data_IF_020684208344
#
_entry.id   IF_020684208344
#
_cell.length_a   1.000
_cell.length_b   1.000
_cell.length_c   1.000
_cell.angle_alpha   90.00
_cell.angle_beta   90.00
_cell.angle_gamma   90.00
#
_symmetry.space_group_name_H-M   'P 1'
#
loop_
_entity.id
_entity.type
_entity.pdbx_description
1 polymer ?
#
# COMPACT_ATOMS: atom_id res chain seq x y z
N UNK A 1 -10.13 -7.46 -5.32
CA UNK A 1 -8.76 -7.02 -4.61
C UNK A 1 -9.06 -5.88 -3.99
N UNK A 2 -9.82 -4.60 -4.83
CA UNK A 2 -9.55 -3.26 -4.98
C UNK A 2 -9.92 -3.04 -3.23
N UNK A 3 -10.89 -3.17 -2.40
CA UNK A 3 -11.08 -2.61 -1.43
C UNK A 3 -9.92 -3.10 -0.16
N UNK A 4 -9.73 -4.45 -0.64
CA UNK A 4 -8.32 -5.09 0.55
C UNK A 4 -7.35 -4.48 0.40
N UNK A 5 -6.92 -3.75 -1.04
CA UNK A 5 -5.86 -2.60 -1.32
C UNK A 5 -5.80 -1.27 -0.36
N UNK A 6 -7.04 -0.66 -0.44
CA UNK A 6 -7.14 0.68 0.33
C UNK A 6 -6.65 0.55 1.64
N UNK A 7 -7.11 -0.48 2.30
CA UNK A 7 -5.69 -0.38 3.95
C UNK A 7 -4.63 -0.45 3.60
N UNK A 8 -4.01 -1.28 3.02
CA UNK A 8 -2.23 -1.02 2.82
C UNK A 8 -2.18 0.16 1.89
N UNK A 9 -2.33 0.93 1.41
CA UNK A 9 -1.95 2.16 1.27
C UNK A 9 -1.97 3.02 1.86
N UNK A 10 -3.35 3.31 2.44
CA UNK A 10 -3.35 3.97 3.90
C UNK A 10 -2.08 3.70 4.68
N UNK A 11 -2.39 2.39 4.77
CA UNK A 11 -0.59 2.10 6.13
C UNK A 11 0.60 2.53 5.42
N UNK A 12 0.57 2.35 4.10
CA UNK A 12 2.57 2.34 3.42
C UNK A 12 2.29 4.12 3.71
N UNK A 13 1.03 4.94 3.12
CA UNK A 13 1.43 5.94 3.19
C UNK A 13 1.66 6.67 4.53
N UNK A 14 0.69 5.90 5.72
CA UNK A 14 1.26 6.36 7.36
C UNK A 14 2.53 6.15 7.63
N UNK A 15 3.03 4.98 6.76
CA UNK A 15 4.22 4.72 7.21
C UNK A 15 5.34 5.90 6.41
N UNK A 16 5.37 6.05 4.96
CA UNK A 16 6.29 7.67 4.42
C UNK A 16 6.04 8.68 5.50
N UNK A 17 4.75 9.18 6.46
CA UNK A 17 5.27 10.41 7.12
C UNK A 17 5.84 10.06 8.12
N UNK A 18 6.00 9.16 9.00
CA UNK A 18 6.32 8.42 9.63
C UNK A 18 7.66 8.60 10.03
N UNK A 19 8.43 8.10 8.71
CA UNK A 19 9.89 7.12 8.78
C UNK A 19 11.18 8.59 8.96
N UNK A 20 10.47 10.12 8.17
CA UNK A 20 11.14 10.80 8.49
C UNK A 20 11.74 11.42 9.75
N UNK A 21 10.83 11.07 10.73
CA UNK A 21 10.96 11.81 12.01
C UNK A 21 11.82 10.20 12.98
N UNK A 22 11.37 9.10 12.28
CA UNK A 22 11.95 7.65 13.14
C UNK A 22 13.03 7.65 13.64
N UNK A 23 14.27 8.20 13.06
CA UNK A 23 15.59 8.17 13.44
C UNK A 23 16.00 7.22 13.41
N UNK A 24 16.28 6.11 15.15
CA UNK A 24 16.95 5.16 14.92
C UNK A 24 16.37 3.95 15.28
N UNK A 25 14.86 4.47 15.63
CA UNK A 25 13.38 3.62 15.16
C UNK A 25 12.85 3.39 14.07
N UNK A 26 13.10 3.57 13.14
CA UNK A 26 12.95 3.48 11.58
C UNK A 26 13.03 2.14 11.35
N UNK A 27 13.42 0.71 11.49
CA UNK A 27 13.41 -0.25 11.66
C UNK A 27 11.88 -1.10 12.34
N UNK A 28 11.91 -0.29 13.61
CA UNK A 28 10.89 -0.62 14.51
C UNK A 28 9.98 -0.02 14.25
N UNK A 29 9.35 0.73 12.92
CA UNK A 29 8.08 1.19 12.39
C UNK A 29 8.01 1.01 11.12
N UNK A 30 9.11 0.26 10.60
CA UNK A 30 8.75 -0.16 9.25
C UNK A 30 7.80 -1.97 9.51
N UNK A 31 8.87 -2.73 10.05
CA UNK A 31 8.87 -4.11 10.59
C UNK A 31 6.66 -4.33 10.73
N UNK A 32 6.50 -3.50 12.18
CA UNK A 32 4.87 -3.70 12.20
C UNK A 32 3.80 -3.03 11.10
N UNK A 33 4.47 -2.21 10.96
CA UNK A 33 3.50 -1.63 9.95
C UNK A 33 3.39 -2.24 8.25
N UNK A 34 4.22 -3.00 8.46
CA UNK A 34 4.41 -4.03 6.77
C UNK A 34 4.00 -5.69 7.56
N UNK A 35 3.91 -5.86 8.48
CA UNK A 35 3.34 -7.14 9.16
C UNK A 35 1.62 -6.67 9.33
N UNK A 36 1.76 -5.76 9.57
CA UNK A 36 -0.17 -5.20 9.68
C UNK A 36 -0.85 -5.70 8.21
N UNK A 37 0.15 -5.54 7.21
CA UNK A 37 -0.50 -5.28 6.39
C UNK A 37 -0.84 -7.03 5.78
N UNK A 38 0.55 -8.27 6.29
CA UNK A 38 0.42 -9.35 5.97
C UNK A 38 -0.35 -10.34 6.80
N UNK A 39 -0.76 -9.64 7.89
CA UNK A 39 -1.61 -10.67 8.64
C UNK A 39 -2.91 -10.03 8.28
N UNK A 40 -3.33 -8.71 7.99
CA UNK A 40 -4.79 -8.37 7.50
C UNK A 40 -4.87 -8.89 5.85
N UNK A 41 -3.63 -9.41 5.51
CA UNK A 41 -4.20 -10.12 4.19
C UNK A 41 -4.39 -8.77 2.87
N UNK A 42 -4.22 -7.72 3.31
CA UNK A 42 -4.39 -7.03 2.27
C UNK A 42 -3.53 -6.61 1.05
N UNK A 43 -3.91 -6.65 0.25
CA UNK A 43 -3.14 -6.64 -1.17
C UNK A 43 -2.72 -5.22 -1.45
N UNK A 44 -1.39 -5.39 -1.90
CA UNK A 44 -0.17 -4.24 -2.05
C UNK A 44 0.51 -4.26 -3.34
N UNK A 45 0.76 -3.39 -4.09
CA UNK A 45 0.78 -3.35 -5.58
C UNK A 45 2.42 -3.73 -5.41
N UNK A 46 3.49 -3.59 -5.06
CA UNK A 46 4.46 -3.80 -5.00
C UNK A 46 5.01 -4.99 -4.53
N UNK A 47 4.52 -5.46 -3.07
CA UNK A 47 4.60 -6.80 -2.61
C UNK A 47 3.63 -7.39 -2.99
N UNK A 48 3.17 -7.62 -3.94
CA UNK A 48 2.41 -8.63 -4.54
C UNK A 48 2.74 -8.77 -6.16
N UNK A 49 3.22 -8.28 -6.68
CA UNK A 49 3.65 -8.02 -7.64
C UNK A 49 5.07 -9.32 -8.22
N UNK A 50 5.68 -9.21 -6.71
CA UNK A 50 6.92 -10.35 -6.80
C UNK A 50 6.00 -11.58 -7.62
N UNK A 51 5.11 -12.22 -6.17
CA UNK A 51 3.99 -13.17 -6.63
C UNK A 51 3.51 -13.33 -7.76
N UNK A 52 2.91 -12.32 -8.15
CA UNK A 52 2.48 -12.54 -9.38
C UNK A 52 3.10 -12.34 -10.45
N UNK A 53 3.96 -11.57 -10.84
CA UNK A 53 5.42 -11.65 -11.94
C UNK A 53 6.21 -13.35 -11.75
N UNK A 54 5.72 -13.76 -10.69
CA UNK A 54 6.47 -15.29 -10.54
C UNK A 54 5.31 -16.07 -11.26
N UNK A 55 4.42 -15.91 -11.10
CA UNK A 55 3.08 -17.36 -11.46
C UNK A 55 3.33 -16.63 -13.48
N UNK A 56 3.41 -15.32 -14.03
CA UNK A 56 3.33 -15.01 -15.10
C UNK A 56 4.89 -15.83 -15.76
N UNK A 57 5.80 -15.78 -15.00
CA UNK A 57 7.37 -16.58 -15.29
C UNK A 57 7.18 -18.24 -15.41
N UNK A 58 6.27 -18.75 -14.40
CA UNK A 58 5.90 -19.75 -14.24
C UNK A 58 4.90 -20.57 -14.99
N UNK A 59 4.26 -19.28 -16.09
CA UNK A 59 2.93 -20.17 -17.02
C UNK A 59 1.91 -20.22 -16.52
N UNK A 60 1.70 -19.65 -15.15
CA UNK A 60 0.29 -20.45 -14.18
C UNK A 60 -0.96 -18.75 -14.52
N UNK A 61 -0.25 -18.13 -14.81
CA UNK A 61 -0.75 -17.07 -15.05
C UNK A 61 -0.80 -16.45 -16.39
N UNK A 62 -2.03 -15.65 -16.93
CA UNK A 62 -1.98 -15.11 -18.17
C UNK A 62 -1.69 -13.47 -18.13
N UNK A 63 -0.99 -13.30 -18.80
CA UNK A 63 -0.61 -11.79 -18.62
C UNK A 63 -1.78 -10.61 -18.68
N UNK A 64 -2.62 -11.19 -19.62
CA UNK A 64 -4.49 -10.31 -18.96
C UNK A 64 -4.76 -10.65 -17.93
N UNK A 65 -4.91 -11.54 -17.51
CA UNK A 65 -5.57 -11.23 -15.99
C UNK A 65 -4.74 -11.00 -15.11
N UNK A 66 -3.48 -10.98 -15.11
CA UNK A 66 -2.41 -10.12 -14.52
C UNK A 66 -2.99 -8.48 -13.99
N UNK A 67 -3.35 -7.73 -15.04
CA UNK A 67 -3.55 -6.46 -15.27
C UNK A 67 -4.85 -6.38 -14.74
N UNK A 68 -6.12 -6.90 -15.12
CA UNK A 68 -7.14 -7.12 -14.70
C UNK A 68 -7.18 -7.30 -13.39
N UNK A 69 -6.92 -8.74 -13.05
CA UNK A 69 -7.92 -8.93 -11.59
C UNK A 69 -6.35 -8.44 -10.51
N UNK A 70 -5.19 -8.15 -10.97
CA UNK A 70 -4.42 -8.06 -9.69
C UNK A 70 -4.11 -6.82 -10.09
N UNK A 71 -3.25 -6.43 -10.71
CA UNK A 71 -2.35 -4.68 -10.98
C UNK A 71 -3.39 -3.34 -10.92
N UNK A 72 -4.42 -3.82 -11.56
CA UNK A 72 -5.60 -2.30 -11.80
C UNK A 72 -6.30 -2.56 -10.47
N UNK A 73 -7.05 -3.40 -9.88
CA UNK A 73 -8.06 -3.15 -9.02
C UNK A 73 -6.58 -3.19 -7.44
N UNK A 74 -5.89 -3.15 -7.55
CA UNK A 74 -4.97 -3.25 -6.26
C UNK A 74 -4.09 -1.70 -6.72
N UNK A 75 -3.73 -1.10 -7.76
CA UNK A 75 -3.24 -0.13 -8.11
C UNK A 75 -4.63 0.81 -7.05
N UNK A 76 -5.53 1.00 -7.83
CA UNK A 76 -6.42 1.60 -7.97
C UNK A 76 -6.62 1.64 -6.31
N UNK A 77 -7.06 0.52 -5.45
CA UNK A 77 -7.01 0.81 -4.16
C UNK A 77 -5.61 1.32 -3.65
N UNK A 78 -5.02 0.52 -3.60
CA UNK A 78 -3.81 1.94 -3.26
C UNK A 78 -3.34 3.06 -3.20
N UNK A 79 -3.42 3.65 -4.38
CA UNK A 79 -3.99 5.14 -4.91
C UNK A 79 -5.14 5.52 -3.55
N UNK A 80 -6.25 4.81 -4.04
CA UNK A 80 -7.37 5.42 -2.81
C UNK A 80 -7.44 6.01 -1.41
N UNK A 81 -6.67 4.44 -0.84
CA UNK A 81 -5.77 4.22 0.04
C UNK A 81 -4.86 6.02 0.76
N UNK A 82 -3.98 5.62 -0.01
CA UNK A 82 -3.10 6.66 0.31
C UNK A 82 -3.23 7.70 0.16
N UNK A 83 -4.10 8.33 -0.98
CA UNK A 83 -4.58 9.75 -1.44
C UNK A 83 -5.65 10.34 -0.03
N UNK A 84 -6.25 9.12 0.20
CA UNK A 84 -7.04 9.43 1.44
C UNK A 84 -6.11 10.12 3.04
N UNK A 85 -5.49 9.49 2.95
CA UNK A 85 -4.64 9.82 4.17
C UNK A 85 -3.85 11.21 3.68
N UNK A 86 -3.38 11.41 2.77
CA UNK A 86 -2.64 12.56 2.43
C UNK A 86 -3.30 13.88 2.38
N UNK A 87 -4.68 13.73 1.99
CA UNK A 87 -5.94 14.63 1.64
C UNK A 87 -6.34 14.78 3.30
N UNK A 88 -6.24 14.03 4.32
CA UNK A 88 -6.62 14.35 5.61
C UNK A 88 -5.77 14.98 6.06
N UNK A 89 -4.42 14.64 6.23
CA UNK A 89 -3.46 15.27 6.79
C UNK A 89 -2.89 16.78 6.35
N UNK A 90 -2.90 16.95 4.97
CA UNK A 90 -2.93 18.06 4.42
C UNK A 90 -4.05 19.02 5.06
N UNK A 91 -5.37 18.55 4.78
CA UNK A 91 -6.43 19.15 5.33
C UNK A 91 -6.52 19.91 7.18
N UNK A 92 -5.93 18.97 7.81
CA UNK A 92 -5.77 18.92 9.24
C UNK A 92 -4.52 19.99 9.12
N UNK A 93 -3.47 20.15 8.65
CA UNK A 93 -2.44 21.10 8.36
C UNK A 93 -3.05 22.33 8.35
N UNK A 94 -3.48 22.56 7.00
CA UNK A 94 -3.98 24.29 6.93
C UNK A 94 -4.82 24.47 7.62
N UNK A 95 -6.28 23.68 8.49
CA UNK A 95 -6.94 23.98 9.19
C UNK A 95 -6.11 24.75 10.40
N UNK A 96 -5.47 23.74 10.70
CA UNK A 96 -4.31 24.45 12.28
C UNK A 96 -3.99 25.51 11.85
N UNK A 97 -3.46 26.35 10.61
CA UNK A 97 -3.10 27.57 10.59
C UNK A 97 -4.02 28.78 10.38
N UNK A 98 -5.52 28.52 10.13
CA UNK A 98 -6.15 29.87 10.38
C UNK A 98 -7.06 30.06 11.56
#
# INVERSE_FOLDING_TARGET
MLFRSIPSGFIIAAMVWIIPVAETARFHMVAPLTYLIAIGRFSHIVAGSVEAFFLVLSGELAIGPLFVQFMLPVLVGNIIGGTALFALLSYAQVMSEI
#
